data_IF_012477948001
#
_entry.id   IF_012477948001
#
_cell.length_a   1.000
_cell.length_b   1.000
_cell.length_c   1.000
_cell.angle_alpha   90.00
_cell.angle_beta   90.00
_cell.angle_gamma   90.00
#
_symmetry.space_group_name_H-M   'P 1'
#
loop_
_entity.id
_entity.type
_entity.pdbx_description
1 polymer ?
#
# COMPACT_ATOMS: atom_id res chain seq x y z
N UNK A 1 34.02 22.58 -12.68
CA UNK A 1 32.39 21.55 -12.09
C UNK A 1 31.58 21.88 -12.75
N UNK A 2 30.64 20.71 -12.71
CA UNK A 2 29.20 21.34 -12.89
C UNK A 2 28.35 20.47 -11.35
N UNK A 3 27.56 22.23 -11.05
CA UNK A 3 27.03 21.26 -9.58
C UNK A 3 25.18 22.17 -9.73
N UNK A 4 25.04 21.42 -8.91
CA UNK A 4 23.36 21.93 -8.71
C UNK A 4 23.44 21.95 -7.00
N UNK A 5 22.84 22.92 -6.30
CA UNK A 5 22.33 22.86 -5.07
C UNK A 5 21.11 22.84 -4.60
N UNK A 6 20.39 22.14 -4.30
CA UNK A 6 19.29 22.21 -3.78
C UNK A 6 18.69 22.48 -2.16
N UNK A 7 17.98 23.41 -1.83
CA UNK A 7 17.36 22.66 -0.54
C UNK A 7 15.95 22.43 0.16
N UNK A 8 15.85 20.69 0.37
CA UNK A 8 14.45 20.02 0.55
C UNK A 8 14.20 20.32 1.45
N UNK A 9 12.60 20.73 2.30
CA UNK A 9 12.07 20.64 3.01
C UNK A 9 10.57 20.11 3.04
N UNK A 10 10.38 19.12 3.97
CA UNK A 10 9.15 18.77 4.30
C UNK A 10 8.63 19.40 6.00
N UNK A 11 7.44 19.32 6.18
CA UNK A 11 7.09 19.57 7.05
C UNK A 11 7.85 18.95 8.88
N UNK A 12 8.81 18.52 8.81
CA UNK A 12 9.61 17.39 9.57
C UNK A 12 11.20 17.74 9.56
N UNK A 13 11.72 17.87 8.28
CA UNK A 13 13.26 17.71 8.05
C UNK A 13 13.53 18.71 7.34
N UNK A 14 14.38 19.44 7.06
CA UNK A 14 15.23 19.99 5.85
C UNK A 14 16.39 19.55 5.60
N UNK A 15 16.82 19.61 4.84
CA UNK A 15 18.34 19.02 4.42
C UNK A 15 18.45 20.09 3.15
N UNK A 16 19.85 19.87 2.71
CA UNK A 16 20.84 20.19 1.74
C UNK A 16 20.96 19.54 0.82
N UNK A 17 21.21 19.84 -0.08
CA UNK A 17 21.54 18.58 -1.29
C UNK A 17 22.04 19.45 -2.45
N UNK A 18 23.67 18.64 -2.70
CA UNK A 18 24.91 19.52 -3.40
C UNK A 18 24.91 17.93 -4.39
N UNK A 19 24.15 18.44 -6.05
CA UNK A 19 24.40 17.48 -6.87
C UNK A 19 25.64 17.92 -7.51
N UNK A 20 26.91 16.74 -8.03
CA UNK A 20 27.91 17.50 -8.58
C UNK A 20 28.28 16.09 -9.55
N UNK A 21 28.77 16.81 -10.46
CA UNK A 21 29.00 16.30 -11.53
C UNK A 21 31.04 16.76 -12.21
N UNK A 22 31.94 15.80 -12.09
CA UNK A 22 33.33 15.89 -12.09
C UNK A 22 33.10 14.86 -13.71
N UNK A 23 33.79 15.95 -15.04
CA UNK A 23 34.14 14.80 -15.82
C UNK A 23 35.92 14.43 -15.46
N UNK A 24 35.62 13.15 -16.36
CA UNK A 24 37.46 12.68 -15.63
C UNK A 24 38.57 12.81 -16.33
N UNK A 25 38.36 13.55 -17.27
CA UNK A 25 39.63 14.30 -17.82
C UNK A 25 40.06 15.88 -17.18
N UNK A 26 39.09 15.90 -15.84
CA UNK A 26 39.29 17.31 -15.65
C UNK A 26 40.28 17.73 -14.56
N UNK A 27 41.33 18.28 -14.33
CA UNK A 27 42.22 18.05 -13.21
C UNK A 27 41.46 18.11 -11.47
N UNK A 28 41.82 17.12 -11.26
CA UNK A 28 41.59 16.68 -9.84
C UNK A 28 41.92 17.65 -8.85
N UNK A 29 43.10 18.07 -8.74
CA UNK A 29 43.65 19.07 -7.80
C UNK A 29 42.74 20.45 -7.90
N UNK A 30 42.39 20.99 -9.13
CA UNK A 30 41.74 22.34 -9.40
C UNK A 30 40.64 22.14 -8.95
N UNK A 31 39.72 21.00 -9.36
CA UNK A 31 38.67 19.83 -8.71
C UNK A 31 38.27 19.87 -6.80
N UNK A 32 39.65 20.03 -6.35
CA UNK A 32 39.05 19.92 -5.14
C UNK A 32 39.17 21.29 -4.20
N UNK A 33 40.28 22.08 -4.81
CA UNK A 33 39.98 23.65 -4.30
C UNK A 33 38.84 24.37 -4.77
N UNK A 34 38.40 24.07 -5.62
CA UNK A 34 36.70 24.31 -6.07
C UNK A 34 35.49 23.89 -4.82
N UNK A 35 35.86 22.76 -4.88
CA UNK A 35 35.31 21.73 -3.53
C UNK A 35 35.49 22.40 -2.31
N UNK A 36 36.21 22.89 -2.06
CA UNK A 36 36.49 23.13 -0.82
C UNK A 36 36.02 24.42 -0.55
N UNK A 37 36.65 25.17 -1.11
CA UNK A 37 35.29 26.55 -1.88
C UNK A 37 34.26 26.52 -1.51
N UNK A 38 33.55 25.68 -2.22
CA UNK A 38 32.05 25.70 -1.99
C UNK A 38 31.61 25.00 -1.24
N UNK A 39 32.01 23.84 -0.35
CA UNK A 39 32.03 23.81 0.83
C UNK A 39 31.95 24.46 2.20
N UNK A 40 32.97 25.94 2.05
CA UNK A 40 33.11 26.37 2.64
C UNK A 40 31.90 27.67 2.70
N UNK A 41 30.98 27.36 1.80
CA UNK A 41 29.78 28.24 1.61
C UNK A 41 29.02 27.57 2.46
N UNK A 42 28.62 26.23 2.59
CA UNK A 42 27.54 25.65 3.18
C UNK A 42 27.78 25.03 4.57
N UNK A 43 28.78 25.44 4.91
CA UNK A 43 29.80 24.95 6.48
C UNK A 43 28.50 25.18 7.36
N UNK A 44 27.49 25.70 7.25
CA UNK A 44 26.72 26.14 8.56
C UNK A 44 25.57 25.14 8.34
N UNK A 45 24.98 24.10 7.20
CA UNK A 45 23.71 23.08 7.41
C UNK A 45 24.10 21.73 8.16
N UNK A 46 23.78 21.71 9.13
CA UNK A 46 23.62 20.39 9.88
C UNK A 46 23.57 19.13 9.30
N UNK A 47 22.38 19.07 8.05
CA UNK A 47 21.80 17.81 7.46
C UNK A 47 22.19 18.67 5.74
N UNK A 48 23.87 17.97 5.44
CA UNK A 48 24.03 18.16 3.81
C UNK A 48 24.39 16.89 2.97
N UNK A 49 24.20 16.68 2.09
CA UNK A 49 24.10 15.34 1.52
C UNK A 49 25.01 16.05 -0.10
N UNK A 50 25.97 15.32 -0.24
CA UNK A 50 26.83 15.75 -0.92
C UNK A 50 26.61 14.37 -2.34
N UNK A 51 26.02 14.23 -3.66
CA UNK A 51 26.15 13.12 -4.68
C UNK A 51 26.63 13.42 -5.62
N UNK A 52 26.68 12.56 -6.48
CA UNK A 52 26.74 12.33 -8.09
C UNK A 52 28.26 12.02 -8.45
N UNK A 53 28.48 11.46 -9.73
CA UNK A 53 29.91 11.16 -10.56
C UNK A 53 30.77 11.82 -10.68
N UNK A 54 32.08 11.63 -9.09
CA UNK A 54 32.97 12.46 -9.34
C UNK A 54 34.42 12.13 -10.27
N UNK A 55 34.38 10.74 -10.90
CA UNK A 55 35.29 10.11 -11.32
C UNK A 55 36.99 9.88 -10.29
N UNK A 56 36.54 10.21 -9.68
CA UNK A 56 37.67 9.63 -8.48
C UNK A 56 37.68 8.56 -7.45
N UNK A 57 37.87 7.39 -8.19
CA UNK A 57 38.01 5.44 -7.49
C UNK A 57 38.62 5.98 -6.11
N UNK A 58 37.55 5.63 -4.84
CA UNK A 58 37.40 5.02 -3.68
C UNK A 58 38.31 3.67 -3.98
N UNK A 59 38.24 2.81 -4.48
CA UNK A 59 38.70 1.20 -4.45
C UNK A 59 40.11 1.53 -4.63
N UNK A 60 41.00 2.18 -5.42
CA UNK A 60 42.29 3.00 -5.22
C UNK A 60 42.49 3.45 -4.14
N UNK A 61 42.59 3.26 -3.29
CA UNK A 61 42.75 3.93 -1.66
C UNK A 61 44.53 4.70 -1.76
N UNK A 62 45.28 3.95 -2.46
CA UNK A 62 46.48 4.08 -2.62
C UNK A 62 47.29 5.25 -2.86
N UNK A 63 46.19 5.45 -4.05
CA UNK A 63 46.73 7.02 -4.33
C UNK A 63 46.53 8.07 -4.14
N UNK A 64 47.64 8.65 -4.07
CA UNK A 64 47.62 10.18 -3.08
C UNK A 64 46.17 11.06 -3.19
N UNK A 65 46.02 11.34 -4.64
CA UNK A 65 44.47 11.96 -4.81
C UNK A 65 42.76 11.70 -4.19
N UNK A 66 42.97 10.54 -3.37
CA UNK A 66 41.91 9.75 -2.84
C UNK A 66 42.12 10.14 -1.70
N UNK A 67 43.73 10.16 -1.41
CA UNK A 67 43.46 10.49 0.07
C UNK A 67 43.07 12.28 0.52
N UNK A 68 43.78 13.08 -0.70
CA UNK A 68 43.64 14.51 -0.66
C UNK A 68 41.72 14.39 -0.35
N UNK A 69 41.19 13.84 -1.30
CA UNK A 69 39.51 14.35 -1.60
C UNK A 69 39.17 13.57 -0.24
N UNK A 70 39.38 12.99 0.23
CA UNK A 70 38.77 12.33 1.93
C UNK A 70 39.31 13.37 3.06
N UNK A 71 40.18 13.91 2.50
CA UNK A 71 40.69 14.66 3.76
C UNK A 71 39.60 16.08 3.76
N UNK A 72 39.31 16.73 1.96
CA UNK A 72 38.94 18.01 1.94
C UNK A 72 37.06 16.92 2.76
N UNK A 73 37.39 16.17 2.38
CA UNK A 73 35.76 16.02 3.20
C UNK A 73 35.85 16.04 4.37
N UNK A 74 36.95 15.44 4.91
CA UNK A 74 37.06 15.27 6.62
C UNK A 74 36.96 16.36 7.31
N UNK A 75 37.78 17.43 6.32
CA UNK A 75 37.56 19.57 6.74
C UNK A 75 36.11 19.76 7.34
N UNK A 76 35.06 19.06 6.11
CA UNK A 76 33.88 19.66 6.35
C UNK A 76 32.89 18.74 6.52
N UNK A 77 33.36 17.28 7.42
CA UNK A 77 32.78 16.87 7.97
C UNK A 77 31.59 15.60 7.29
N UNK A 78 32.29 15.70 6.02
CA UNK A 78 31.60 14.78 5.21
C UNK A 78 31.98 13.67 5.33
N UNK A 79 30.91 12.50 5.43
CA UNK A 79 31.63 11.00 5.80
C UNK A 79 30.84 10.55 4.32
N UNK A 80 32.04 9.60 3.50
CA UNK A 80 31.46 8.86 2.41
C UNK A 80 31.10 7.14 2.88
N UNK A 81 29.86 7.47 2.15
CA UNK A 81 28.83 6.31 2.32
C UNK A 81 28.98 4.90 1.47
N UNK A 82 29.10 5.58 0.80
CA UNK A 82 29.25 4.40 -0.68
C UNK A 82 30.66 4.02 -0.28
N UNK A 83 31.33 2.87 -1.14
CA UNK A 83 32.55 2.10 -0.67
C UNK A 83 32.80 0.46 -1.64
N UNK A 84 31.34 0.39 -2.41
CA UNK A 84 31.23 -0.75 -3.02
C UNK A 84 31.81 -0.28 -4.43
N UNK A 85 32.00 -1.10 -5.58
CA UNK A 85 31.80 -0.65 -6.57
C UNK A 85 30.15 -0.43 -7.60
N UNK A 86 30.54 0.95 -8.11
CA UNK A 86 29.42 1.99 -8.87
C UNK A 86 29.88 1.91 -10.50
N UNK A 87 30.50 1.17 -10.82
CA UNK A 87 30.42 1.42 -12.32
C UNK A 87 31.34 -0.41 -12.66
N UNK A 88 30.90 -0.75 -13.36
CA UNK A 88 31.83 -2.16 -14.26
C UNK A 88 31.79 -1.95 -15.54
N UNK A 89 33.05 -2.32 -15.83
CA UNK A 89 33.46 -2.76 -17.33
C UNK A 89 34.34 -3.24 -17.72
N UNK A 90 34.44 -3.98 -19.07
CA UNK A 90 35.11 -4.71 -19.56
C UNK A 90 36.23 -3.99 -20.18
N UNK A 91 37.28 -4.15 -19.88
CA UNK A 91 38.70 -3.30 -20.52
C UNK A 91 39.89 -4.70 -20.96
N UNK A 92 39.79 -4.65 -21.90
CA UNK A 92 40.95 -5.97 -22.51
C UNK A 92 40.43 -7.16 -21.66
N UNK A 93 39.16 -7.57 -22.31
CA UNK A 93 38.62 -9.05 -21.51
C UNK A 93 38.76 -8.83 -20.31
N UNK A 94 39.40 -7.85 -19.07
CA UNK A 94 39.10 -7.76 -17.61
C UNK A 94 38.31 -7.29 -17.35
N UNK A 95 37.31 -7.70 -16.11
CA UNK A 95 36.32 -6.76 -15.61
C UNK A 95 37.24 -5.85 -14.76
N UNK A 96 36.98 -4.66 -15.15
CA UNK A 96 37.35 -3.52 -14.22
C UNK A 96 35.71 -2.72 -13.25
N UNK A 97 35.88 -3.01 -12.17
CA UNK A 97 35.18 -2.14 -11.06
C UNK A 97 35.76 -0.96 -10.31
N UNK A 98 35.04 0.12 -10.57
CA UNK A 98 35.31 1.33 -9.53
C UNK A 98 34.25 1.91 -8.90
N UNK A 99 34.47 2.78 -8.31
CA UNK A 99 33.80 2.90 -6.87
C UNK A 99 34.20 4.64 -7.73
N UNK A 100 32.87 5.54 -8.23
CA UNK A 100 33.54 6.63 -9.06
C UNK A 100 31.93 7.64 -8.36
N UNK A 101 30.59 7.11 -8.13
CA UNK A 101 29.39 7.94 -7.53
C UNK A 101 29.43 7.84 -6.22
N UNK A 102 29.31 8.71 -5.82
CA UNK A 102 29.84 9.35 -3.98
C UNK A 102 28.48 9.77 -3.88
N UNK A 103 27.83 9.02 -2.69
CA UNK A 103 27.09 10.05 -1.20
C UNK A 103 28.21 9.86 -0.19
N UNK A 104 27.86 11.31 -0.23
CA UNK A 104 28.57 12.01 1.12
C UNK A 104 27.66 12.94 1.98
N UNK A 105 27.54 12.53 3.24
CA UNK A 105 27.01 13.00 4.19
C UNK A 105 27.70 13.65 5.51
N UNK A 106 27.01 14.31 5.98
CA UNK A 106 27.02 15.20 7.01
C UNK A 106 25.62 15.35 7.84
N UNK A 107 25.61 14.65 9.14
CA UNK A 107 24.41 14.72 9.59
C UNK A 107 24.23 13.90 10.84
N UNK A 108 23.99 14.86 11.79
CA UNK A 108 24.46 14.87 13.47
C UNK A 108 23.57 13.75 13.90
N UNK A 109 22.85 12.69 13.38
CA UNK A 109 21.63 12.05 14.35
C UNK A 109 21.09 11.01 13.65
N UNK A 110 21.13 10.65 12.63
CA UNK A 110 20.48 10.10 11.81
C UNK A 110 20.91 8.00 11.15
N UNK A 111 20.27 7.08 11.64
CA UNK A 111 20.50 6.37 11.07
C UNK A 111 20.62 5.81 9.64
N UNK A 112 22.02 5.83 8.93
CA UNK A 112 21.88 6.43 7.72
C UNK A 112 22.17 5.14 7.08
N UNK A 113 21.82 4.37 6.51
CA UNK A 113 21.62 2.98 5.73
C UNK A 113 21.96 3.30 3.94
N UNK A 114 22.97 3.17 3.42
CA UNK A 114 23.72 3.43 1.83
C UNK A 114 24.04 2.03 1.80
N UNK A 115 24.47 2.24 0.16
CA UNK A 115 24.31 0.78 -0.36
C UNK A 115 24.09 0.84 -1.96
N UNK A 116 24.76 0.20 -2.88
CA UNK A 116 24.29 0.07 -4.34
C UNK A 116 23.55 -1.02 -4.99
N UNK A 117 22.88 -0.55 -5.81
CA UNK A 117 21.37 -1.65 -6.17
C UNK A 117 21.99 -2.16 -7.54
N UNK A 118 22.55 -3.70 -7.71
CA UNK A 118 23.19 -4.34 -8.36
C UNK A 118 22.10 -4.35 -10.07
N UNK A 119 21.52 -3.41 -9.98
CA UNK A 119 20.62 -3.54 -11.42
C UNK A 119 21.53 -1.97 -11.77
N UNK A 120 22.16 -2.40 -12.93
CA UNK A 120 22.35 -1.55 -13.94
C UNK A 120 21.32 -0.75 -14.86
N UNK A 121 21.55 0.91 -14.49
CA UNK A 121 20.34 1.61 -15.11
C UNK A 121 21.47 1.83 -16.87
N UNK A 122 22.35 1.81 -16.66
CA UNK A 122 23.52 1.83 -18.19
C UNK A 122 24.94 1.43 -17.46
N UNK A 123 25.31 2.17 -17.56
CA UNK A 123 27.03 1.87 -17.32
C UNK A 123 27.31 1.80 -15.77
N UNK A 124 26.56 2.36 -15.11
CA UNK A 124 26.33 2.59 -13.78
C UNK A 124 25.28 1.92 -12.78
N UNK A 125 25.72 1.15 -11.84
CA UNK A 125 25.14 1.09 -10.52
C UNK A 125 24.56 2.14 -9.90
N UNK A 126 23.21 1.90 -9.62
CA UNK A 126 22.16 3.08 -8.72
C UNK A 126 22.91 2.74 -7.42
N UNK A 127 23.47 4.44 -7.03
CA UNK A 127 23.39 4.34 -5.33
C UNK A 127 22.32 4.93 -4.67
N UNK A 128 22.24 4.02 -3.57
CA UNK A 128 21.18 4.80 -2.70
C UNK A 128 21.50 4.81 -1.15
N UNK A 129 20.75 6.05 -0.80
CA UNK A 129 21.06 6.26 0.95
C UNK A 129 19.71 6.85 1.35
N UNK A 130 19.28 6.08 2.65
CA UNK A 130 18.19 6.55 3.26
C UNK A 130 18.71 6.81 4.71
N UNK A 131 17.97 7.96 4.99
CA UNK A 131 17.65 8.69 6.53
C UNK A 131 17.06 7.95 6.65
N UNK A 132 16.82 7.21 7.35
CA UNK A 132 16.10 6.87 8.83
C UNK A 132 15.85 7.87 9.91
N UNK A 133 15.11 8.55 9.86
CA UNK A 133 14.82 9.48 10.96
C UNK A 133 13.22 9.20 11.80
N UNK A 134 13.89 8.47 13.08
CA UNK A 134 12.35 8.41 13.81
C UNK A 134 10.91 9.09 13.86
N UNK A 135 10.96 9.49 12.64
CA UNK A 135 9.74 9.95 12.33
C UNK A 135 8.23 8.57 12.80
N UNK A 136 7.50 9.29 14.19
CA UNK A 136 6.51 8.07 14.48
C UNK A 136 6.09 7.37 12.84
N UNK A 137 5.37 6.23 12.96
CA UNK A 137 4.65 6.39 11.69
C UNK A 137 3.62 6.95 11.81
N UNK A 138 3.07 7.66 10.97
CA UNK A 138 1.92 8.20 11.01
C UNK A 138 0.54 7.54 11.36
N UNK A 139 0.26 7.65 12.31
CA UNK A 139 -1.11 6.82 12.78
C UNK A 139 -1.89 6.40 11.17
N UNK A 140 -1.78 5.16 10.17
CA UNK A 140 -2.56 4.58 9.60
C UNK A 140 -3.87 5.55 8.87
N UNK A 141 -3.76 6.44 8.38
CA UNK A 141 -5.01 7.27 7.74
C UNK A 141 -5.91 6.09 7.25
N UNK A 142 -6.89 6.14 7.97
CA UNK A 142 -8.12 4.84 7.62
C UNK A 142 -8.42 4.87 6.46
N UNK A 143 -8.02 5.47 4.96
CA UNK A 143 -7.63 4.86 3.53
C UNK A 143 -6.51 4.70 2.63
N UNK A 144 -5.54 4.04 2.96
CA UNK A 144 -3.81 4.20 1.91
C UNK A 144 -5.18 4.66 0.21
N UNK A 145 -4.94 5.35 -0.14
CA UNK A 145 -4.97 5.75 -1.31
C UNK A 145 -4.06 5.54 -2.03
N UNK A 146 -3.72 4.50 -2.87
CA UNK A 146 -2.45 4.00 -3.57
C UNK A 146 -2.70 4.21 -4.90
N UNK A 147 -1.70 5.05 -5.91
CA UNK A 147 -1.51 5.18 -7.14
C UNK A 147 -0.96 3.80 -7.31
N UNK A 148 -2.21 3.63 -9.00
CA UNK A 148 -1.66 2.16 -9.61
C UNK A 148 -1.47 2.74 -10.89
N UNK A 149 -0.23 2.02 -11.50
CA UNK A 149 -0.12 2.64 -13.34
C UNK A 149 -0.24 1.22 -13.78
N UNK A 150 -0.99 1.66 -15.05
CA UNK A 150 -1.60 0.56 -15.72
C UNK A 150 -0.34 0.61 -16.81
N UNK A 151 0.95 0.00 -17.03
CA UNK A 151 2.16 -0.58 -17.47
C UNK A 151 1.37 -0.08 -19.22
N UNK A 152 0.52 -1.15 -19.57
CA UNK A 152 -0.16 -0.96 -21.14
C UNK A 152 -0.65 0.42 -21.60
N UNK A 153 -1.61 0.82 -20.23
CA UNK A 153 -1.89 1.88 -21.04
C UNK A 153 -0.79 3.15 -20.83
N UNK A 154 0.17 3.10 -20.10
CA UNK A 154 1.08 3.90 -20.45
C UNK A 154 2.25 3.24 -21.40
N UNK A 155 2.53 2.30 -21.80
CA UNK A 155 3.25 2.30 -22.91
C UNK A 155 2.51 2.25 -23.96
N UNK A 156 1.40 2.82 -24.23
CA UNK A 156 0.29 2.85 -25.53
C UNK A 156 0.70 4.16 -25.67
N UNK A 157 0.34 4.90 -24.13
CA UNK A 157 0.19 6.38 -24.22
C UNK A 157 1.85 6.69 -24.96
N UNK A 158 2.78 6.22 -24.46
CA UNK A 158 4.02 6.69 -25.23
C UNK A 158 4.31 6.43 -26.29
N UNK A 159 4.30 5.62 -26.49
CA UNK A 159 4.11 5.18 -28.17
C UNK A 159 3.32 6.04 -29.54
N UNK A 160 2.38 6.77 -28.51
CA UNK A 160 1.68 7.59 -29.46
C UNK A 160 1.94 8.92 -29.48
N UNK A 161 2.88 9.44 -28.71
CA UNK A 161 3.75 10.57 -28.72
C UNK A 161 4.48 11.07 -29.40
N UNK A 162 4.65 12.18 -30.53
CA UNK A 162 5.56 12.58 -31.60
C UNK A 162 7.15 12.47 -30.71
N UNK A 163 7.79 11.68 -30.61
CA UNK A 163 8.93 11.94 -30.19
C UNK A 163 10.13 12.93 -30.90
N UNK A 164 9.66 12.69 -32.69
CA UNK A 164 10.17 13.69 -33.50
C UNK A 164 10.25 14.70 -33.33
N UNK A 165 9.29 15.76 -32.85
CA UNK A 165 8.98 17.08 -32.60
C UNK A 165 10.30 17.37 -31.00
N UNK A 166 10.49 16.33 -29.96
CA UNK A 166 11.85 16.45 -29.32
C UNK A 166 13.12 16.26 -30.08
N UNK A 167 13.01 15.36 -31.01
CA UNK A 167 14.82 14.82 -31.62
C UNK A 167 15.10 16.13 -32.70
N UNK A 168 13.97 17.17 -33.09
CA UNK A 168 14.08 17.88 -34.04
C UNK A 168 14.04 19.28 -33.40
N UNK A 169 14.10 19.64 -32.51
CA UNK A 169 13.83 20.78 -31.41
C UNK A 169 15.64 21.28 -30.92
N UNK A 170 15.77 22.70 -31.62
CA UNK A 170 17.28 22.81 -31.75
C UNK A 170 17.32 23.33 -30.30
N UNK A 171 16.74 23.63 -29.35
CA UNK A 171 16.91 24.02 -27.77
C UNK A 171 16.76 22.93 -26.87
N UNK A 172 17.61 22.39 -26.09
CA UNK A 172 17.69 21.41 -25.40
C UNK A 172 16.85 21.60 -24.06
N UNK A 173 16.56 22.98 -23.82
CA UNK A 173 15.72 22.98 -22.55
C UNK A 173 14.34 22.85 -22.97
N UNK A 174 13.85 23.36 -24.36
CA UNK A 174 12.43 23.14 -24.54
C UNK A 174 12.57 21.98 -24.83
N UNK A 175 13.50 21.32 -25.59
CA UNK A 175 13.14 20.03 -25.79
C UNK A 175 12.87 19.07 -24.65
N UNK A 176 13.65 19.08 -23.09
CA UNK A 176 13.50 18.72 -21.90
C UNK A 176 11.92 18.71 -21.74
N UNK A 177 11.31 20.53 -21.50
CA UNK A 177 10.19 20.66 -21.21
C UNK A 177 9.05 19.89 -21.96
N UNK A 178 9.55 19.67 -23.13
CA UNK A 178 8.35 19.40 -24.04
C UNK A 178 8.86 17.55 -23.68
N UNK A 179 9.30 16.69 -23.26
CA UNK A 179 9.61 15.33 -23.01
C UNK A 179 9.06 14.78 -21.40
N UNK A 180 9.44 15.94 -20.73
CA UNK A 180 8.97 16.38 -18.77
C UNK A 180 7.22 16.32 -19.55
N UNK A 181 6.75 17.09 -20.46
CA UNK A 181 5.48 17.13 -20.24
C UNK A 181 4.79 15.88 -20.80
N UNK A 182 5.23 15.45 -22.17
CA UNK A 182 4.71 14.25 -22.67
C UNK A 182 4.71 13.32 -21.86
N UNK A 183 5.83 12.59 -20.67
CA UNK A 183 5.68 11.68 -19.65
C UNK A 183 4.60 11.79 -18.82
N UNK A 184 4.31 13.51 -18.00
CA UNK A 184 3.82 13.32 -16.94
C UNK A 184 2.57 13.47 -17.73
N UNK A 185 2.22 13.26 -19.42
CA UNK A 185 0.69 13.37 -19.10
C UNK A 185 0.33 11.47 -19.58
N UNK A 186 1.77 10.85 -20.04
CA UNK A 186 1.28 9.41 -20.54
C UNK A 186 1.05 8.77 -18.84
N UNK A 187 2.01 9.58 -18.39
CA UNK A 187 1.92 8.88 -16.70
C UNK A 187 0.50 8.91 -15.68
N UNK A 188 -0.52 10.06 -16.11
CA UNK A 188 -1.23 10.57 -15.48
C UNK A 188 -2.57 9.52 -16.24
N UNK A 189 -2.14 9.70 -17.27
CA UNK A 189 -3.41 8.73 -17.92
C UNK A 189 -3.41 7.17 -17.92
N UNK A 190 -2.25 7.02 -17.34
CA UNK A 190 -2.42 5.23 -16.76
C UNK A 190 -2.23 5.09 -15.65
N UNK A 191 -2.30 6.43 -14.85
CA UNK A 191 -2.16 6.29 -13.27
C UNK A 191 -3.89 5.89 -12.59
N UNK A 192 -3.90 5.35 -12.06
CA UNK A 192 -5.50 5.07 -10.81
C UNK A 192 -4.97 5.57 -9.52
N UNK A 193 -6.23 6.15 -9.17
CA UNK A 193 -6.08 6.53 -7.28
C UNK A 193 -6.94 5.64 -6.89
N UNK A 194 -6.27 4.28 -6.45
CA UNK A 194 -7.51 3.09 -5.49
C UNK A 194 -7.18 3.72 -4.68
N UNK A 195 -8.46 3.34 -3.94
CA UNK A 195 -8.74 3.80 -2.45
C UNK A 195 -8.36 1.81 -1.84
N UNK A 196 -7.68 1.93 -1.02
CA UNK A 196 -7.31 0.56 -0.73
C UNK A 196 -8.40 0.43 0.49
N UNK A 197 -9.20 -0.12 0.33
CA UNK A 197 -10.33 -0.37 2.32
C UNK A 197 -9.23 -1.41 3.05
N UNK A 198 -9.15 -0.90 4.00
CA UNK A 198 -8.61 -2.37 5.25
C UNK A 198 -9.37 -3.37 5.48
N UNK A 199 -8.81 -4.43 4.55
CA UNK A 199 -9.42 -5.67 4.91
C UNK A 199 -9.56 -5.95 6.05
N UNK A 200 -10.84 -5.98 6.63
CA UNK A 200 -11.04 -6.34 8.35
C UNK A 200 -10.50 -7.88 8.01
N UNK A 201 -9.55 -8.19 8.95
CA UNK A 201 -8.91 -9.84 9.29
C UNK A 201 -10.32 -9.91 9.85
N UNK A 202 -11.06 -11.02 8.97
CA UNK A 202 -12.40 -11.79 9.96
C UNK A 202 -11.56 -12.33 10.95
N UNK A 203 -12.53 -12.19 12.16
CA UNK A 203 -11.98 -12.19 13.51
C UNK A 203 -11.46 -14.30 13.50
N UNK A 204 -12.10 -14.89 12.78
CA UNK A 204 -11.99 -16.22 12.35
C UNK A 204 -10.21 -16.58 11.92
N UNK A 205 -9.14 -15.49 11.34
CA UNK A 205 -8.29 -15.38 10.53
C UNK A 205 -7.52 -15.75 11.47
N UNK A 206 -6.95 -16.90 12.14
CA UNK A 206 -5.70 -16.57 12.44
C UNK A 206 -4.52 -16.32 11.90
N UNK A 207 -3.11 -16.32 11.83
CA UNK A 207 -1.59 -16.30 11.47
C UNK A 207 -1.52 -17.43 10.86
N UNK A 208 -1.87 -18.65 11.53
CA UNK A 208 -1.60 -20.00 10.86
C UNK A 208 -2.29 -20.26 9.76
N UNK A 209 -3.68 -19.69 9.35
CA UNK A 209 -4.37 -19.63 7.91
C UNK A 209 -3.91 -18.44 7.12
N UNK A 210 -3.11 -17.88 7.72
CA UNK A 210 -2.45 -16.60 6.75
C UNK A 210 -0.99 -17.25 5.88
N UNK A 211 -0.54 -17.80 7.25
CA UNK A 211 0.45 -18.66 6.71
C UNK A 211 0.37 -20.11 5.58
N UNK A 212 -1.16 -19.99 5.29
CA UNK A 212 -1.61 -21.27 4.55
C UNK A 212 -2.22 -20.60 3.55
N UNK A 213 -2.37 -19.60 3.34
CA UNK A 213 -2.64 -18.41 2.19
C UNK A 213 -1.49 -18.17 1.06
N UNK A 214 -0.55 -17.99 2.30
CA UNK A 214 1.11 -17.59 1.41
C UNK A 214 1.38 -19.17 0.69
N UNK A 215 1.27 -20.04 1.16
CA UNK A 215 1.75 -21.04 0.49
C UNK A 215 1.09 -21.80 -0.96
N UNK A 216 -0.21 -21.23 -0.61
CA UNK A 216 -1.06 -21.55 -1.12
C UNK A 216 -0.94 -20.84 -2.51
N UNK A 217 -0.96 -19.46 -2.16
CA UNK A 217 -0.41 -18.41 -3.16
C UNK A 217 0.95 -18.52 -3.79
N UNK A 218 1.95 -18.90 -3.31
CA UNK A 218 3.45 -18.95 -3.87
C UNK A 218 3.35 -20.38 -4.90
N UNK A 219 2.51 -21.61 -4.37
CA UNK A 219 1.96 -22.47 -5.40
C UNK A 219 1.35 -21.83 -6.79
N UNK A 220 0.53 -21.03 -6.92
CA UNK A 220 -0.46 -20.45 -7.91
C UNK A 220 0.72 -19.64 -8.28
N UNK A 221 1.65 -19.18 -8.05
CA UNK A 221 2.73 -18.37 -9.09
C UNK A 221 3.05 -19.54 -9.81
N UNK A 222 3.91 -19.99 -8.90
CA UNK A 222 4.69 -21.50 -9.80
C UNK A 222 3.82 -22.27 -10.53
N UNK A 223 2.35 -22.19 -10.73
CA UNK A 223 1.53 -22.88 -11.36
C UNK A 223 1.12 -21.60 -13.01
N UNK A 224 0.84 -20.48 -13.01
CA UNK A 224 1.33 -19.57 -13.73
C UNK A 224 2.30 -19.42 -14.72
N UNK A 225 3.59 -19.52 -14.04
CA UNK A 225 4.99 -19.51 -14.70
C UNK A 225 5.02 -21.11 -15.76
N UNK A 226 4.53 -21.57 -15.37
CA UNK A 226 4.69 -23.10 -15.57
C UNK A 226 3.30 -23.86 -16.06
N UNK A 227 2.65 -23.23 -17.07
CA UNK A 227 1.49 -23.80 -17.05
C UNK A 227 1.63 -25.19 -17.47
N UNK A 228 2.55 -25.85 -17.78
CA UNK A 228 2.40 -27.46 -18.45
C UNK A 228 2.67 -28.41 -17.21
N UNK A 229 2.89 -27.96 -16.17
CA UNK A 229 3.99 -28.61 -14.92
C UNK A 229 1.99 -29.45 -14.01
N UNK A 230 2.16 -30.45 -14.14
CA UNK A 230 0.70 -31.40 -13.84
C UNK A 230 0.92 -31.53 -12.35
N UNK A 231 1.91 -31.50 -11.79
CA UNK A 231 2.23 -31.77 -10.61
C UNK A 231 2.35 -30.80 -9.98
N UNK A 232 2.67 -29.34 -9.88
CA UNK A 232 2.10 -28.04 -9.28
C UNK A 232 1.08 -28.05 -9.56
N UNK A 233 -0.11 -28.57 -10.20
CA UNK A 233 -1.14 -28.23 -10.15
C UNK A 233 -1.93 -29.11 -9.27
N UNK A 234 -1.40 -30.41 -9.41
CA UNK A 234 -2.20 -31.02 -8.09
C UNK A 234 -1.69 -30.89 -6.92
N UNK A 235 -0.31 -30.05 -6.34
CA UNK A 235 -0.10 -29.84 -5.04
C UNK A 235 -0.82 -28.60 -4.85
N UNK A 236 -1.05 -27.62 -5.83
CA UNK A 236 -2.26 -26.38 -5.51
C UNK A 236 -3.19 -26.97 -5.26
N UNK A 237 -3.97 -27.78 -5.98
CA UNK A 237 -4.93 -28.04 -5.57
C UNK A 237 -5.64 -28.52 -3.88
N UNK A 238 -4.44 -29.57 -3.84
CA UNK A 238 -4.34 -29.98 -2.10
C UNK A 238 -3.98 -28.54 -1.17
N UNK A 239 -2.93 -27.33 -1.40
CA UNK A 239 -2.88 -26.55 -0.63
C UNK A 239 -4.15 -25.16 -0.56
N UNK A 240 -4.64 -25.38 -2.13
CA UNK A 240 -6.11 -24.87 -2.23
C UNK A 240 -7.33 -25.37 -0.82
N UNK A 241 -7.72 -26.46 -0.93
CA UNK A 241 -8.60 -27.33 -0.74
C UNK A 241 -8.10 -27.33 1.13
N UNK A 242 -7.00 -27.64 1.42
CA UNK A 242 -6.31 -27.46 3.13
C UNK A 242 -6.85 -25.68 3.47
N UNK A 243 -6.61 -24.88 3.00
CA UNK A 243 -7.39 -23.15 3.02
C UNK A 243 -8.28 -23.24 3.34
N UNK A 244 -9.31 -23.79 2.07
CA UNK A 244 -10.39 -23.80 2.55
C UNK A 244 -10.90 -24.60 3.79
N UNK A 245 -10.74 -25.52 3.97
CA UNK A 245 -11.39 -26.40 5.19
C UNK A 245 -10.77 -25.89 6.83
N UNK A 246 -9.15 -25.28 6.65
CA UNK A 246 -8.76 -24.65 7.84
C UNK A 246 -10.20 -23.28 8.13
N UNK A 247 -10.12 -22.26 6.80
CA UNK A 247 -11.24 -21.32 6.87
C UNK A 247 -12.99 -21.65 7.67
N UNK A 248 -13.02 -22.84 6.96
CA UNK A 248 -14.10 -23.19 7.43
C UNK A 248 -14.62 -23.77 8.38
N UNK A 249 -13.53 -24.64 9.35
CA UNK A 249 -13.46 -25.08 10.62
C UNK A 249 -13.05 -23.80 11.79
N UNK A 250 -12.56 -22.72 11.45
CA UNK A 250 -12.38 -21.35 12.27
C UNK A 250 -13.22 -20.53 12.14
N UNK A 251 -14.29 -20.60 10.65
CA UNK A 251 -15.02 -19.65 10.99
C UNK A 251 -16.58 -20.44 12.08
N UNK A 252 -15.98 -22.11 11.80
CA UNK A 252 -17.63 -22.90 12.69
C UNK A 252 -17.38 -23.18 14.02
N UNK A 253 -15.88 -22.55 14.49
CA UNK A 253 -15.69 -22.77 16.08
C UNK A 253 -15.90 -21.39 16.39
N UNK A 254 -15.48 -20.30 16.28
CA UNK A 254 -16.14 -19.16 16.17
C UNK A 254 -17.38 -18.50 16.57
N UNK A 255 -18.22 -19.18 15.39
CA UNK A 255 -20.03 -19.13 15.79
C UNK A 255 -20.21 -19.91 17.19
N UNK A 256 -19.98 -20.77 16.94
CA UNK A 256 -20.46 -22.30 17.79
C UNK A 256 -19.70 -21.15 19.17
N UNK A 257 -18.33 -21.45 19.55
CA UNK A 257 -18.02 -20.30 20.99
C UNK A 257 -19.03 -19.17 21.42
N UNK A 258 -19.31 -18.69 20.40
CA UNK A 258 -19.62 -17.32 20.42
C UNK A 258 -21.69 -17.32 20.58
N UNK A 259 -22.30 -18.43 20.41
CA UNK A 259 -23.83 -18.99 20.44
C UNK A 259 -23.63 -19.64 21.84
N UNK A 260 -22.21 -20.49 22.52
CA UNK A 260 -22.54 -21.00 23.20
C UNK A 260 -22.21 -19.68 24.71
N UNK A 261 -21.59 -18.63 24.41
CA UNK A 261 -21.48 -17.84 25.52
C UNK A 261 -22.81 -16.90 25.44
N UNK A 262 -23.04 -16.68 24.19
CA UNK A 262 -24.38 -15.64 24.95
C UNK A 262 -26.04 -16.03 24.88
N UNK A 263 -26.13 -17.82 25.21
CA UNK A 263 -26.90 -18.19 25.27
C UNK A 263 -28.03 -17.67 26.33
N UNK A 264 -27.60 -16.87 27.09
CA UNK A 264 -28.80 -16.21 28.14
C UNK A 264 -29.08 -14.80 27.52
N UNK A 265 -28.60 -14.27 25.96
CA UNK A 265 -28.86 -13.12 25.88
C UNK A 265 -29.54 -13.65 24.40
N UNK A 266 -30.85 -13.36 24.45
CA UNK A 266 -31.55 -13.35 23.20
C UNK A 266 -30.85 -12.25 21.78
N UNK A 267 -30.67 -10.83 22.25
CA UNK A 267 -30.31 -9.90 21.59
C UNK A 267 -28.75 -10.06 20.90
N UNK A 268 -27.94 -10.59 22.16
CA UNK A 268 -26.39 -11.01 21.18
C UNK A 268 -26.66 -12.14 20.52
N UNK A 269 -27.57 -13.38 20.55
CA UNK A 269 -27.86 -14.70 19.60
C UNK A 269 -28.17 -13.80 18.55
N UNK A 270 -29.36 -13.32 18.46
CA UNK A 270 -30.10 -12.33 17.36
C UNK A 270 -29.30 -11.90 16.04
N UNK A 271 -28.05 -10.97 16.91
CA UNK A 271 -26.57 -9.76 16.19
C UNK A 271 -26.08 -10.86 15.67
N UNK A 272 -25.35 -12.06 16.43
CA UNK A 272 -24.79 -13.28 15.55
C UNK A 272 -25.34 -13.92 14.50
N UNK A 273 -26.28 -14.02 14.21
CA UNK A 273 -27.01 -14.82 13.32
C UNK A 273 -27.32 -13.82 12.55
N UNK A 274 -27.51 -12.54 12.29
CA UNK A 274 -27.31 -11.54 11.26
C UNK A 274 -26.13 -11.10 11.07
N UNK A 275 -24.98 -11.48 11.76
CA UNK A 275 -23.81 -11.16 11.22
C UNK A 275 -23.56 -12.55 9.84
N UNK A 276 -23.63 -13.71 10.43
CA UNK A 276 -23.51 -14.55 10.15
C UNK A 276 -24.32 -15.16 8.71
N UNK A 277 -25.53 -14.71 8.50
CA UNK A 277 -26.41 -14.29 7.17
C UNK A 277 -25.83 -13.27 6.26
N UNK A 278 -24.98 -12.09 6.67
CA UNK A 278 -24.34 -10.82 5.78
C UNK A 278 -25.36 -10.35 6.38
N UNK A 279 -26.46 -10.06 6.87
CA UNK A 279 -27.25 -8.81 7.38
C UNK A 279 -26.41 -8.34 8.83
N UNK A 280 -25.43 -7.01 8.15
CA UNK A 280 -25.22 -6.05 9.52
C UNK A 280 -26.31 -5.38 10.06
N UNK A 281 -27.01 -5.50 11.10
CA UNK A 281 -27.77 -4.79 12.21
C UNK A 281 -27.28 -3.32 11.52
N UNK A 282 -28.11 -2.90 10.72
CA UNK A 282 -28.93 -1.42 10.95
C UNK A 282 -29.39 -0.64 9.76
N UNK A 283 -30.49 -1.62 9.11
CA UNK A 283 -31.24 -0.83 8.52
C UNK A 283 -32.25 0.08 9.57
N UNK A 284 -32.61 1.04 9.66
CA UNK A 284 -32.97 2.04 10.11
C UNK A 284 -34.21 1.27 9.90
N UNK A 285 -35.29 1.31 10.88
CA UNK A 285 -36.42 0.71 11.30
C UNK A 285 -37.54 1.58 9.79
N UNK A 286 -37.55 2.40 10.37
CA UNK A 286 -38.06 3.92 9.02
C UNK A 286 -37.98 3.34 7.78
N UNK A 287 -36.64 3.27 7.37
CA UNK A 287 -36.18 2.61 5.93
C UNK A 287 -36.70 1.15 5.57
N UNK A 288 -36.40 -0.02 6.64
CA UNK A 288 -37.49 -1.01 6.67
C UNK A 288 -39.00 -0.78 5.82
N UNK A 289 -39.88 -0.44 7.18
CA UNK A 289 -41.19 -0.05 7.03
C UNK A 289 -41.69 1.14 6.02
N UNK A 290 -40.77 1.85 5.49
CA UNK A 290 -40.65 2.53 4.12
C UNK A 290 -41.03 1.89 2.81
N UNK A 291 -39.38 1.16 2.67
CA UNK A 291 -39.42 -0.02 1.67
C UNK A 291 -40.88 -0.97 1.89
N UNK A 292 -41.42 -1.39 2.63
CA UNK A 292 -42.44 -2.10 2.49
C UNK A 292 -44.00 -1.84 2.42
N UNK A 293 -43.82 -0.70 2.74
CA UNK A 293 -45.01 -0.14 3.23
C UNK A 293 -45.37 1.53 2.68
N UNK A 294 -44.30 2.17 2.05
CA UNK A 294 -44.38 3.14 1.24
C UNK A 294 -44.11 4.34 2.40
N UNK A 295 -45.11 5.07 2.48
CA UNK A 295 -45.34 6.13 3.90
C UNK A 295 -45.84 5.71 5.17
N UNK A 296 -44.36 6.39 5.92
CA UNK A 296 -44.49 5.65 7.22
C UNK A 296 -45.52 6.60 8.53
N UNK A 297 -45.81 7.92 8.12
CA UNK A 297 -47.07 8.62 8.50
C UNK A 297 -48.23 7.54 8.36
N UNK A 298 -49.08 7.53 9.66
CA UNK A 298 -50.21 7.27 9.69
C UNK A 298 -50.26 5.78 9.74
N UNK A 299 -49.12 5.10 9.70
CA UNK A 299 -49.08 3.40 9.17
C UNK A 299 -49.32 3.40 10.53
N UNK A 300 -49.32 3.37 12.15
CA UNK A 300 -49.86 3.12 13.20
C UNK A 300 -51.24 3.02 13.59
N UNK A 301 -51.48 4.18 13.03
CA UNK A 301 -53.21 4.33 12.79
C UNK A 301 -53.49 2.81 11.73
N UNK A 302 -53.24 3.34 10.56
CA UNK A 302 -53.68 1.98 9.68
C UNK A 302 -53.86 0.83 9.94
N UNK A 303 -52.31 0.38 10.99
CA UNK A 303 -52.54 -1.15 11.39
C UNK A 303 -53.56 -1.34 12.83
N UNK A 304 -53.28 -0.04 13.75
CA UNK A 304 -55.05 -0.32 14.74
C UNK A 304 -55.96 -0.22 14.31
N UNK A 305 -56.59 0.47 13.21
CA UNK A 305 -57.42 0.58 12.26
C UNK A 305 -58.24 -1.19 11.80
N UNK A 306 -57.34 -1.18 11.59
CA UNK A 306 -57.43 -2.59 10.71
C UNK A 306 -57.20 -3.65 11.37
N UNK A 307 -56.83 -3.70 12.91
CA UNK A 307 -56.90 -4.97 13.81
C UNK A 307 -58.23 -4.38 14.07
N UNK A 308 -58.86 -3.13 14.77
CA UNK A 308 -59.97 -2.90 15.53
C UNK A 308 -61.31 -3.40 14.39
N UNK A 309 -60.97 -3.06 12.99
CA UNK A 309 -61.95 -3.82 11.92
C UNK A 309 -62.14 -4.91 12.53
N UNK A 310 -61.03 -5.88 12.23
CA UNK A 310 -61.20 -7.36 11.46
C UNK A 310 -61.57 -8.28 13.20
N UNK A 311 -61.40 -7.31 14.57
CA UNK A 311 -61.89 -7.40 16.05
C UNK A 311 -63.64 -7.10 15.82
N UNK A 312 -64.32 -6.08 15.34
CA UNK A 312 -65.61 -5.89 15.06
C UNK A 312 -66.15 -6.57 14.16
N UNK A 313 -65.41 -6.84 12.86
CA UNK A 313 -66.48 -7.92 11.99
C UNK A 313 -66.64 -9.54 12.89
N UNK A 314 -65.38 -9.67 13.45
CA UNK A 314 -65.76 -10.83 14.10
C UNK A 314 -66.60 -11.10 15.24
N UNK A 315 -66.73 -9.44 16.03
CA UNK A 315 -67.86 -10.15 16.65
C UNK A 315 -69.82 -9.26 16.44
N UNK A 316 -69.34 -8.85 15.47
CA UNK A 316 -70.68 -8.77 14.22
C UNK A 316 -71.29 -9.69 13.92
N UNK A 317 -70.86 -10.76 13.85
CA UNK A 317 -71.04 -11.86 13.48
C UNK A 317 -71.52 -13.34 14.08
N UNK A 318 -71.07 -12.57 15.46
CA UNK A 318 -71.62 -13.14 16.80
C UNK A 318 -72.29 -12.41 17.20
N UNK A 319 -73.52 -12.70 17.55
CA UNK A 319 -74.61 -12.32 18.80
C UNK A 319 -74.99 -13.87 19.00
N UNK A 320 -73.54 -13.80 20.20
CA UNK A 320 -74.14 -14.85 21.22
C UNK A 320 -72.88 -14.28 22.54
N UNK A 321 -73.50 -13.97 23.36
CA UNK A 321 -73.17 -13.84 24.87
C UNK A 321 -71.97 -15.04 25.11
N UNK A 322 -70.67 -14.86 25.03
CA UNK A 322 -69.79 -15.55 26.07
C UNK A 322 -68.56 -14.95 26.56
N UNK A 323 -68.54 -15.19 27.89
CA UNK A 323 -67.45 -14.12 29.09
C UNK A 323 -66.03 -14.21 28.33
N UNK A 324 -65.13 -12.93 29.30
CA UNK A 324 -63.71 -13.24 28.61
C UNK A 324 -63.27 -13.86 29.45
N UNK A 325 -62.39 -15.21 28.71
CA UNK A 325 -61.52 -15.75 29.30
C UNK A 325 -60.33 -14.73 29.49
N UNK A 326 -59.21 -14.86 30.08
CA UNK A 326 -57.95 -14.33 30.19
C UNK A 326 -57.04 -14.84 29.22
N UNK A 327 -56.88 -13.85 27.95
CA UNK A 327 -56.12 -13.97 26.67
C UNK A 327 -54.28 -13.95 27.11
N UNK A 328 -54.24 -15.13 27.44
CA UNK A 328 -52.12 -15.46 27.39
C UNK A 328 -51.98 -15.88 26.24
N UNK A 329 -52.71 -15.83 25.09
CA UNK A 329 -52.13 -16.24 23.51
C UNK A 329 -52.41 -14.83 22.48
N UNK A 330 -51.59 -13.94 23.03
CA UNK A 330 -51.91 -12.91 21.65
C UNK A 330 -50.43 -13.43 20.58
N UNK A 331 -50.30 -14.43 20.17
CA UNK A 331 -49.56 -14.64 18.92
C UNK A 331 -50.17 -15.63 17.73
N UNK A 332 -50.89 -15.04 16.80
CA UNK A 332 -51.87 -15.86 16.29
C UNK A 332 -51.19 -17.18 15.13
N UNK A 333 -50.60 -17.94 16.18
CA UNK A 333 -50.24 -19.42 15.49
C UNK A 333 -51.03 -20.23 15.59
N UNK A 334 -51.47 -21.04 14.98
CA UNK A 334 -52.50 -22.86 14.93
C UNK A 334 -52.02 -23.38 15.85
N UNK A 335 -52.56 -23.77 17.03
CA UNK A 335 -52.64 -24.73 17.95
C UNK A 335 -52.09 -25.94 16.95
N UNK A 336 -51.01 -25.99 17.42
CA UNK A 336 -50.38 -27.54 17.02
C UNK A 336 -50.52 -28.61 18.12
N UNK A 337 -51.78 -29.51 17.91
CA UNK A 337 -51.73 -30.72 19.04
C UNK A 337 -50.47 -31.47 19.47
N UNK A 338 -50.17 -31.73 20.67
CA UNK A 338 -48.89 -32.93 20.86
C UNK A 338 -48.54 -34.15 19.87
N UNK A 339 -50.00 -34.51 19.14
CA UNK A 339 -49.82 -34.88 18.35
C UNK A 339 -48.92 -34.98 17.29
N UNK A 340 -48.90 -33.60 16.81
CA UNK A 340 -48.59 -33.49 15.39
C UNK A 340 -46.62 -33.52 15.72
N UNK A 341 -46.46 -33.39 16.94
CA UNK A 341 -45.21 -33.07 17.53
C UNK A 341 -44.24 -35.00 17.64
N UNK A 342 -44.87 -35.64 17.06
CA UNK A 342 -44.55 -36.88 17.22
C UNK A 342 -43.79 -37.36 15.82
#
# INVERSE_FOLDING_TARGET
>A
MECLLFRVSNSTNTFTLLVIYRPPCLNVSRFLSELSTLCQGISNTNDFYMLGDINIDLLKSSRPIVSDYLNVLADFGLDPVINLPTREEYVCEHLVSSCIDHINVRSGNTLLLAGVILHKLADHYLTVAFNHSSCSVPKPLNSQCRDIIDTETFDRSLASCNWSAIRLCADHLEAYDMFAHFFKISYQAATKKVRLRKRCTEPWISDEILGAIKDKERMWKRCRRHPADSQAKGEFRVLRNRVTAMIRQAKRTYYYQGFRENRGSVKKTWSLINELRGHPTDKNLDYALGSHFGCTEGLAERFSDHFASVYHARHSSSTASVGIPSLSNTCGFPDISEFELR
#
